data_IF_765890922124
#
_entry.id   IF_765890922124
#
_cell.length_a   1.000
_cell.length_b   1.000
_cell.length_c   1.000
_cell.angle_alpha   90.00
_cell.angle_beta   90.00
_cell.angle_gamma   90.00
#
_symmetry.space_group_name_H-M   'P 1'
#
loop_
_entity.id
_entity.type
_entity.pdbx_description
1 polymer ?
#
# COMPACT_ATOMS: atom_id res chain seq x y z
N UNK A 1 1.30 25.06 4.90
CA UNK A 1 2.66 24.18 5.76
C UNK A 1 2.27 22.83 5.12
N UNK A 2 3.36 22.41 4.42
CA UNK A 2 3.01 20.96 3.91
C UNK A 2 2.76 19.51 4.96
N UNK A 3 1.52 19.16 4.28
CA UNK A 3 1.40 18.06 5.60
C UNK A 3 1.28 17.02 4.40
N UNK A 4 1.51 15.58 5.34
CA UNK A 4 1.51 14.59 4.64
C UNK A 4 0.53 13.60 5.53
N UNK A 5 0.36 12.39 4.84
CA UNK A 5 -0.57 11.22 5.51
C UNK A 5 -0.12 10.02 5.22
N UNK A 6 -0.40 8.68 6.27
CA UNK A 6 -0.33 7.50 5.92
C UNK A 6 -1.63 7.03 5.71
N UNK A 7 -1.44 6.48 4.08
CA UNK A 7 -2.58 5.91 3.55
C UNK A 7 -2.74 4.25 3.71
N UNK A 8 -3.74 4.39 4.75
CA UNK A 8 -4.16 3.20 5.55
C UNK A 8 -5.30 2.66 4.39
N UNK A 9 -5.31 1.20 4.53
CA UNK A 9 -6.62 0.37 4.37
C UNK A 9 -7.77 0.76 5.00
N UNK A 10 -9.27 1.29 4.45
CA UNK A 10 -10.30 1.54 5.31
C UNK A 10 -10.89 -0.17 5.08
N UNK A 11 -10.47 -0.83 6.51
CA UNK A 11 -11.16 -2.09 7.03
C UNK A 11 -12.46 -1.94 7.44
N UNK A 12 -13.69 -2.54 6.82
CA UNK A 12 -14.99 -2.69 7.36
C UNK A 12 -15.15 -3.61 7.91
N UNK A 13 -16.01 -4.00 8.96
CA UNK A 13 -16.34 -5.11 10.16
C UNK A 13 -16.43 -6.12 8.51
N UNK A 14 -16.75 -6.06 7.72
CA UNK A 14 -16.73 -7.27 6.73
C UNK A 14 -16.56 -6.88 5.18
N UNK A 15 -15.28 -7.18 4.67
CA UNK A 15 -14.75 -6.37 3.65
C UNK A 15 -14.43 -7.71 2.77
N UNK A 16 -14.33 -7.50 1.31
CA UNK A 16 -13.48 -7.85 0.21
C UNK A 16 -11.87 -7.90 0.25
N UNK A 17 -11.53 -8.86 0.44
CA UNK A 17 -9.84 -9.20 0.88
C UNK A 17 -9.20 -9.89 -0.37
N UNK A 18 -8.18 -9.28 -0.99
CA UNK A 18 -7.31 -10.53 -2.24
C UNK A 18 -6.25 -11.32 -1.58
N UNK A 19 -6.59 -12.79 -1.23
CA UNK A 19 -5.83 -13.26 -1.07
C UNK A 19 -4.80 -14.62 -1.76
N UNK A 20 -3.34 -14.49 -1.57
CA UNK A 20 -2.69 -15.63 -1.88
C UNK A 20 -3.42 -17.27 -1.51
N UNK A 21 -2.55 -17.92 -2.18
CA UNK A 21 -3.22 -19.83 -1.56
C UNK A 21 -2.05 -19.75 -0.40
N UNK A 22 -2.84 -20.97 0.08
CA UNK A 22 -2.15 -21.12 1.61
C UNK A 22 -0.79 -21.99 1.22
N UNK A 23 -0.10 -22.25 0.49
CA UNK A 23 1.21 -22.11 0.00
C UNK A 23 2.03 -21.33 -0.09
N UNK A 24 1.81 -20.22 -0.50
CA UNK A 24 2.73 -18.83 -1.04
C UNK A 24 3.28 -18.14 0.22
N UNK A 25 4.87 -17.78 0.24
CA UNK A 25 5.68 -17.31 0.92
C UNK A 25 4.92 -16.13 1.43
N UNK A 26 5.49 -15.93 2.94
CA UNK A 26 5.62 -14.40 3.62
C UNK A 26 6.01 -13.53 2.64
N UNK A 27 5.42 -12.18 2.31
CA UNK A 27 5.53 -11.11 1.58
C UNK A 27 7.07 -10.79 2.04
N UNK A 28 8.15 -10.68 2.83
CA UNK A 28 9.29 -10.20 2.70
C UNK A 28 10.43 -11.59 1.83
N UNK A 29 9.83 -12.57 2.01
CA UNK A 29 10.30 -13.84 1.09
C UNK A 29 10.13 -13.89 -0.40
N UNK A 30 9.31 -12.75 -0.67
CA UNK A 30 8.89 -12.63 -1.90
C UNK A 30 9.17 -11.58 -2.70
N UNK A 31 9.98 -11.12 -2.21
CA UNK A 31 10.20 -10.00 -2.54
C UNK A 31 11.62 -9.95 -3.94
N UNK A 32 12.42 -10.58 -3.23
CA UNK A 32 13.50 -10.74 -4.11
C UNK A 32 13.04 -11.99 -5.46
N UNK A 33 11.94 -12.72 -5.44
CA UNK A 33 11.52 -13.53 -6.54
C UNK A 33 10.63 -12.99 -7.12
N UNK A 34 10.08 -11.40 -7.04
CA UNK A 34 9.50 -10.51 -7.85
C UNK A 34 9.86 -9.28 -8.11
N UNK A 35 10.87 -8.78 -7.67
CA UNK A 35 11.38 -7.38 -7.57
C UNK A 35 12.46 -6.74 -9.16
N UNK A 36 12.45 -8.08 -9.72
CA UNK A 36 12.71 -7.55 -11.02
C UNK A 36 11.46 -7.72 -12.17
N UNK A 37 10.19 -8.75 -11.98
CA UNK A 37 8.93 -8.93 -12.85
C UNK A 37 8.47 -7.62 -12.80
N UNK A 38 7.96 -7.51 -13.87
CA UNK A 38 6.69 -6.46 -14.00
C UNK A 38 5.49 -6.77 -13.88
N UNK A 39 5.13 -8.14 -13.28
CA UNK A 39 4.32 -8.89 -12.98
C UNK A 39 3.92 -10.15 -11.91
N UNK A 40 3.41 -10.29 -10.80
CA UNK A 40 3.40 -11.67 -10.00
C UNK A 40 3.08 -12.61 -10.77
N UNK A 41 4.10 -13.55 -10.18
CA UNK A 41 4.04 -15.04 -11.04
C UNK A 41 2.95 -16.26 -10.18
N UNK A 42 2.09 -14.94 -9.65
CA UNK A 42 0.63 -16.02 -9.31
C UNK A 42 -0.45 -14.55 -9.18
N UNK A 43 -1.75 -15.51 -9.08
CA UNK A 43 -3.00 -14.37 -8.67
C UNK A 43 -3.27 -14.40 -6.98
N UNK A 44 -4.10 -13.64 -7.11
CA UNK A 44 -5.05 -13.37 -5.87
C UNK A 44 -6.47 -13.63 -5.64
N UNK A 45 -6.76 -13.92 -4.90
CA UNK A 45 -8.39 -14.77 -5.09
C UNK A 45 -9.20 -14.03 -4.06
N UNK A 46 -10.12 -13.22 -4.53
CA UNK A 46 -11.16 -12.21 -3.49
C UNK A 46 -11.51 -13.66 -2.53
N UNK A 47 -12.18 -13.03 -1.36
CA UNK A 47 -12.11 -13.51 -0.40
C UNK A 47 -13.30 -12.37 0.53
N UNK A 48 -14.20 -12.73 0.87
CA UNK A 48 -14.91 -12.17 2.53
C UNK A 48 -13.71 -12.55 3.51
N UNK A 49 -13.50 -11.42 4.34
CA UNK A 49 -13.61 -11.05 4.86
C UNK A 49 -13.59 -10.54 6.27
N UNK A 50 -14.22 -11.19 7.56
CA UNK A 50 -15.08 -10.63 8.61
C UNK A 50 -14.79 -10.54 9.87
N UNK A 51 -14.97 -9.76 10.89
CA UNK A 51 -14.48 -10.50 11.72
C UNK A 51 -15.53 -10.83 13.40
N UNK A 52 -15.65 -12.39 13.41
CA UNK A 52 -16.01 -12.94 14.38
C UNK A 52 -15.39 -13.55 16.11
N UNK A 53 -16.33 -14.10 16.98
CA UNK A 53 -16.01 -13.98 18.61
C UNK A 53 -14.37 -14.65 18.56
N UNK A 54 -14.36 -15.36 17.96
CA UNK A 54 -12.99 -16.21 17.89
C UNK A 54 -11.36 -15.62 16.81
N UNK A 55 -11.66 -14.73 15.99
CA UNK A 55 -10.64 -14.41 15.15
C UNK A 55 -11.34 -13.65 14.02
N UNK A 56 -10.65 -13.89 12.34
CA UNK A 56 -11.07 -13.47 11.31
C UNK A 56 -11.70 -14.64 10.61
N UNK A 57 -12.99 -14.61 10.22
CA UNK A 57 -13.74 -15.79 9.52
C UNK A 57 -13.10 -15.51 7.73
N UNK A 58 -12.58 -16.18 7.55
CA UNK A 58 -12.56 -16.00 6.00
C UNK A 58 -13.78 -17.10 4.94
N UNK A 59 -14.19 -16.50 3.76
CA UNK A 59 -15.58 -17.16 3.06
C UNK A 59 -15.18 -16.36 1.23
N UNK A 60 -15.60 -17.67 0.71
CA UNK A 60 -15.55 -17.53 -0.92
C UNK A 60 -16.62 -16.85 -1.34
N UNK A 61 -17.67 -16.93 -0.23
CA UNK A 61 -19.07 -16.48 -0.46
C UNK A 61 -18.65 -14.89 -0.15
N UNK A 62 -18.73 -14.39 -1.07
CA UNK A 62 -18.67 -12.43 -1.41
C UNK A 62 -20.15 -12.35 -1.09
N UNK A 63 -21.10 -13.02 -0.87
CA UNK A 63 -22.83 -12.33 -0.82
C UNK A 63 -22.45 -11.25 0.57
N UNK A 64 -23.62 -10.64 0.06
CA UNK A 64 -23.65 -9.44 1.03
C UNK A 64 -22.73 -8.25 1.27
N UNK A 65 -21.26 -8.17 0.53
CA UNK A 65 -20.72 -7.31 0.11
C UNK A 65 -21.10 -6.20 -0.53
N UNK A 66 -21.51 -4.97 -0.44
CA UNK A 66 -21.75 -3.74 -1.56
C UNK A 66 -20.35 -3.61 -2.91
N UNK A 67 -19.59 -3.48 -2.35
CA UNK A 67 -18.32 -3.22 -3.23
C UNK A 67 -17.26 -4.31 -2.78
N UNK A 68 -16.66 -5.02 -4.09
CA UNK A 68 -15.76 -6.32 -3.49
C UNK A 68 -14.78 -5.42 -3.99
N UNK A 69 -14.87 -5.09 -5.36
CA UNK A 69 -13.91 -4.13 -5.86
C UNK A 69 -13.71 -2.63 -5.30
N UNK A 70 -12.35 -2.44 -4.59
CA UNK A 70 -11.88 -1.35 -3.64
C UNK A 70 -10.78 -0.76 -5.08
N UNK A 71 -10.53 0.43 -4.68
CA UNK A 71 -9.42 1.47 -5.69
C UNK A 71 -8.35 0.65 -5.14
N UNK A 72 -8.78 1.20 -3.38
CA UNK A 72 -6.72 0.28 -2.27
C UNK A 72 -7.62 -0.78 -2.20
N UNK A 73 -7.52 -2.12 -2.00
CA UNK A 73 -7.54 -3.73 -2.23
C UNK A 73 -7.01 -3.92 -0.97
N UNK A 74 -7.66 -4.37 0.07
CA UNK A 74 -6.46 -4.93 1.63
C UNK A 74 -6.59 -6.46 0.90
N UNK A 75 -5.28 -6.96 1.38
CA UNK A 75 -4.37 -8.32 1.22
C UNK A 75 -3.72 -8.99 2.17
N UNK A 76 -3.31 -9.82 1.58
CA UNK A 76 -2.14 -10.90 2.81
C UNK A 76 -0.87 -11.27 2.43
N UNK A 77 -0.62 -9.84 1.68
CA UNK A 77 0.92 -9.80 1.36
C UNK A 77 1.24 -8.35 2.23
N UNK A 78 0.41 -7.70 2.47
CA UNK A 78 0.36 -6.35 3.12
C UNK A 78 1.45 -5.36 2.33
N UNK A 79 0.88 -5.49 0.86
CA UNK A 79 1.52 -4.69 -0.16
C UNK A 79 0.19 -3.77 -0.37
N UNK A 80 0.56 -2.46 -0.96
CA UNK A 80 -0.16 -1.50 -1.92
C UNK A 80 -0.84 -2.44 -3.03
N UNK A 81 -2.60 -2.72 -2.77
CA UNK A 81 -2.33 -3.38 -4.05
C UNK A 81 -3.80 -2.00 -4.39
N UNK A 82 -3.38 -1.66 -5.70
CA UNK A 82 -4.06 -0.22 -6.39
C UNK A 82 -4.64 -0.50 -7.55
N UNK A 83 -5.97 -0.69 -7.93
CA UNK A 83 -6.61 -0.40 -8.89
C UNK A 83 -5.89 0.24 -9.96
N UNK A 84 -6.51 0.03 -11.44
CA UNK A 84 -5.50 1.15 -12.15
C UNK A 84 -5.89 2.30 -12.52
N UNK A 85 -7.47 2.63 -11.73
CA UNK A 85 -7.66 4.23 -11.24
C UNK A 85 -6.80 4.73 -10.35
N UNK A 86 -6.49 4.05 -9.17
CA UNK A 86 -5.82 4.81 -8.08
C UNK A 86 -4.28 4.58 -8.86
N UNK A 87 -3.81 4.09 -9.33
CA UNK A 87 -2.23 4.15 -9.92
C UNK A 87 -1.90 4.77 -11.37
N UNK A 88 -3.09 5.49 -11.61
CA UNK A 88 -3.08 6.65 -12.74
C UNK A 88 -3.55 8.28 -12.28
N UNK A 89 -4.16 7.95 -10.81
CA UNK A 89 -4.43 9.08 -10.36
C UNK A 89 -3.23 9.21 -9.80
N UNK A 90 -2.28 8.22 -9.45
CA UNK A 90 -0.69 8.58 -8.38
C UNK A 90 -0.03 8.64 -9.44
N UNK A 91 0.00 8.33 -10.58
CA UNK A 91 1.26 8.09 -11.66
C UNK A 91 1.30 9.47 -12.22
N UNK A 92 -0.11 10.28 -12.40
CA UNK A 92 0.47 11.51 -12.94
C UNK A 92 0.34 12.48 -12.27
N UNK A 93 0.97 12.24 -11.09
CA UNK A 93 1.29 12.97 -9.71
C UNK A 93 3.00 12.50 -9.49
N UNK A 94 3.55 11.72 -9.89
CA UNK A 94 4.75 11.41 -9.77
C UNK A 94 5.70 12.72 -10.46
N UNK A 95 6.91 12.72 -10.00
CA UNK A 95 7.52 13.23 -10.78
C UNK A 95 9.01 12.71 -11.31
N UNK A 96 8.97 11.51 -11.05
CA UNK A 96 10.10 10.37 -11.75
C UNK A 96 11.07 10.11 -10.72
N UNK A 97 11.61 11.11 -9.60
CA UNK A 97 12.43 11.29 -8.70
C UNK A 97 12.22 10.09 -7.83
N UNK A 98 11.39 9.47 -7.23
CA UNK A 98 10.87 8.82 -6.79
C UNK A 98 10.66 7.75 -6.95
N UNK A 99 11.39 7.26 -8.31
CA UNK A 99 11.69 6.23 -8.80
C UNK A 99 10.64 5.01 -9.16
N UNK A 100 9.27 4.92 -8.66
CA UNK A 100 8.46 4.20 -8.93
C UNK A 100 8.05 2.98 -10.16
N UNK A 101 8.24 2.40 -10.34
CA UNK A 101 7.31 1.43 -11.13
C UNK A 101 6.54 0.97 -10.77
N UNK A 102 5.67 -0.04 -11.27
CA UNK A 102 4.49 -1.07 -10.97
C UNK A 102 4.19 -1.99 -11.38
N UNK A 103 4.42 -3.35 -10.56
CA UNK A 103 4.13 -4.67 -10.94
C UNK A 103 2.45 -5.05 -10.93
N UNK A 104 2.34 -5.29 -12.29
CA UNK A 104 0.91 -6.23 -12.00
C UNK A 104 1.17 -6.80 -11.58
N UNK A 105 -0.74 -7.19 -10.65
CA UNK A 105 -1.28 -8.38 -10.01
C UNK A 105 -2.20 -8.46 -10.76
N UNK A 106 -3.21 -9.82 -10.95
CA UNK A 106 -4.28 -10.36 -11.12
C UNK A 106 -4.96 -11.00 -10.41
N UNK A 107 -5.97 -10.49 -9.83
CA UNK A 107 -7.03 -10.92 -8.90
C UNK A 107 -8.40 -11.56 -9.44
N UNK A 108 -8.67 -12.91 -9.05
CA UNK A 108 -9.96 -13.63 -9.22
C UNK A 108 -10.86 -13.49 -8.03
N UNK A 109 -11.85 -12.50 -8.57
CA UNK A 109 -13.44 -12.74 -7.78
C UNK A 109 -14.26 -14.10 -8.40
N UNK A 110 -15.81 -13.81 -8.21
CA UNK A 110 -16.27 -15.03 -8.11
C UNK A 110 -16.81 -15.23 -9.88
N UNK A 111 -16.70 -14.21 -10.57
CA UNK A 111 -17.66 -14.12 -11.79
C UNK A 111 -17.02 -13.18 -12.87
N UNK A 112 -15.41 -12.45 -12.16
CA UNK A 112 -14.41 -11.05 -12.67
C UNK A 112 -13.45 -11.23 -12.41
N UNK A 113 -12.26 -11.20 -13.35
CA UNK A 113 -10.69 -10.51 -13.02
C UNK A 113 -10.64 -9.80 -13.34
N UNK A 114 -9.90 -9.44 -12.34
CA UNK A 114 -9.62 -7.26 -12.61
C UNK A 114 -7.94 -7.60 -12.80
N UNK A 115 -7.36 -6.87 -13.15
CA UNK A 115 -5.75 -6.43 -13.02
C UNK A 115 -5.41 -5.31 -12.00
N UNK A 116 -4.67 -5.07 -10.94
CA UNK A 116 -4.15 -4.26 -9.58
C UNK A 116 -2.82 -4.26 -9.70
N UNK A 117 -1.98 -3.18 -9.53
CA UNK A 117 -0.84 -2.65 -9.53
C UNK A 117 -0.47 -2.29 -7.77
N UNK A 118 1.29 -2.85 -7.82
CA UNK A 118 1.78 -2.80 -6.47
C UNK A 118 3.07 -1.84 -7.04
N UNK A 119 2.98 -0.46 -6.37
CA UNK A 119 4.38 -0.07 -6.30
C UNK A 119 5.29 -0.19 -5.63
N UNK A 120 6.70 -0.34 -6.51
CA UNK A 120 7.61 -0.65 -6.39
C UNK A 120 8.74 0.69 -6.50
N UNK A 121 9.30 0.51 -5.80
CA UNK A 121 10.43 1.91 -5.47
C UNK A 121 12.08 0.84 -6.38
N UNK A 122 12.39 1.43 -6.85
CA UNK A 122 13.82 1.24 -7.56
C UNK A 122 14.85 1.67 -6.86
N UNK A 123 14.77 2.91 -6.02
CA UNK A 123 15.63 3.77 -5.47
C UNK A 123 15.20 3.75 -4.01
N UNK A 124 16.41 3.84 -2.52
CA UNK A 124 15.47 4.06 -1.27
C UNK A 124 15.87 5.68 -1.07
N UNK A 125 14.99 6.28 -0.66
CA UNK A 125 14.47 7.93 -0.65
C UNK A 125 15.05 7.77 0.54
N UNK A 126 15.75 8.81 0.44
CA UNK A 126 16.26 9.66 2.14
C UNK A 126 15.57 11.00 2.32
N UNK A 127 14.32 10.47 3.57
CA UNK A 127 12.62 10.80 4.17
C UNK A 127 12.95 11.42 5.17
N UNK A 128 13.79 11.05 6.16
CA UNK A 128 13.89 11.38 7.61
C UNK A 128 14.79 12.09 8.13
N UNK A 129 14.63 12.76 8.89
CA UNK A 129 15.58 13.76 9.47
C UNK A 129 15.78 12.73 11.10
N UNK A 130 17.15 12.40 10.61
CA UNK A 130 17.64 11.51 11.47
C UNK A 130 18.27 12.21 12.99
N UNK A 131 18.19 13.22 13.03
CA UNK A 131 18.42 13.64 14.44
C UNK A 131 17.02 13.56 15.39
N UNK A 132 15.81 13.81 15.04
CA UNK A 132 15.16 13.59 15.70
C UNK A 132 14.05 12.28 15.51
N UNK A 133 14.18 11.35 14.57
CA UNK A 133 13.65 10.04 14.48
C UNK A 133 14.14 9.08 15.20
N UNK A 134 13.13 8.42 16.03
CA UNK A 134 13.24 7.69 17.08
C UNK A 134 13.44 6.46 16.87
N UNK A 135 15.07 6.03 17.09
CA UNK A 135 15.51 4.76 16.39
C UNK A 135 15.49 3.70 17.77
N UNK A 136 15.19 2.21 17.85
CA UNK A 136 15.73 1.57 18.65
C UNK A 136 16.95 1.43 18.94
N UNK A 137 17.91 1.54 20.54
CA UNK A 137 19.36 1.56 20.83
C UNK A 137 19.91 0.69 19.96
N UNK A 138 21.21 1.59 19.21
CA UNK A 138 21.95 0.16 18.68
C UNK A 138 21.75 -0.47 17.51
N UNK A 139 20.50 0.13 16.96
CA UNK A 139 20.30 -0.39 15.86
C UNK A 139 19.41 0.78 14.49
N UNK A 140 19.01 0.39 13.53
CA UNK A 140 18.57 0.99 12.33
C UNK A 140 16.95 0.57 12.57
N UNK A 141 16.22 0.30 13.57
CA UNK A 141 14.98 0.18 13.28
C UNK A 141 14.42 1.54 14.09
N UNK A 142 13.12 1.39 13.38
CA UNK A 142 12.71 2.68 13.69
C UNK A 142 11.18 2.58 14.61
N UNK A 143 11.05 3.53 15.90
CA UNK A 143 10.27 3.20 16.76
C UNK A 143 9.13 4.73 16.42
N UNK A 144 9.87 6.10 16.05
CA UNK A 144 8.93 7.13 15.27
C UNK A 144 9.19 7.53 14.81
N UNK A 145 9.03 7.54 13.45
CA UNK A 145 10.03 8.18 11.90
C UNK A 145 9.39 10.35 12.05
N UNK A 146 10.11 10.57 12.02
CA UNK A 146 10.36 11.68 11.88
C UNK A 146 10.76 12.76 10.36
N UNK A 147 9.71 12.78 9.61
CA UNK A 147 9.91 13.50 8.18
C UNK A 147 10.74 14.85 7.91
N UNK A 148 11.83 14.83 7.19
CA UNK A 148 12.21 16.10 6.89
C UNK A 148 11.59 16.87 5.94
N UNK A 149 10.54 17.91 6.01
CA UNK A 149 10.56 18.73 4.70
C UNK A 149 11.31 19.17 3.58
N UNK A 150 12.45 19.34 3.76
CA UNK A 150 13.34 19.71 2.61
C UNK A 150 13.42 18.52 2.51
N UNK A 151 13.50 17.42 2.31
CA UNK A 151 13.59 16.20 2.07
C UNK A 151 12.97 15.71 0.82
N UNK A 152 11.77 15.90 1.43
CA UNK A 152 10.31 15.83 1.15
C UNK A 152 9.78 16.59 0.16
N UNK A 153 9.97 17.34 0.53
CA UNK A 153 8.96 18.45 -0.08
C UNK A 153 8.34 18.44 -2.11
N UNK A 154 9.19 17.66 -2.46
CA UNK A 154 9.02 17.68 -3.81
C UNK A 154 8.34 16.15 -4.25
N UNK A 155 8.38 15.18 -2.96
CA UNK A 155 7.59 14.00 -3.39
C UNK A 155 6.04 14.10 -3.04
N UNK A 156 5.63 13.78 -4.20
CA UNK A 156 3.47 13.36 -3.62
C UNK A 156 3.25 11.78 -2.85
N UNK A 157 4.23 11.09 -3.48
CA UNK A 157 4.40 9.77 -2.77
C UNK A 157 5.61 9.06 -1.95
N UNK A 158 5.56 8.39 -0.95
CA UNK A 158 7.22 8.13 -0.46
C UNK A 158 6.63 6.70 0.59
N UNK A 159 7.78 5.97 0.91
CA UNK A 159 7.49 4.79 0.80
C UNK A 159 7.75 5.02 2.85
N UNK A 160 6.92 4.04 3.44
CA UNK A 160 7.36 4.02 5.21
C UNK A 160 8.57 3.63 5.04
N UNK A 161 9.67 4.16 5.59
CA UNK A 161 10.63 3.90 5.64
C UNK A 161 10.98 2.52 6.71
N UNK A 162 11.66 1.38 6.30
CA UNK A 162 11.90 0.35 6.49
C UNK A 162 12.92 -0.61 5.78
N UNK A 163 13.24 -2.19 6.40
CA UNK A 163 14.11 -2.53 5.69
C UNK A 163 13.92 -2.95 4.14
N UNK A 164 12.55 -3.47 4.09
CA UNK A 164 11.90 -4.04 2.59
C UNK A 164 11.20 -2.84 2.27
N UNK A 165 11.86 -1.83 1.82
CA UNK A 165 11.61 -0.56 1.22
C UNK A 165 11.10 -0.82 -0.04
N UNK A 166 11.90 -1.45 -0.96
CA UNK A 166 11.27 -1.80 -2.43
C UNK A 166 9.91 -2.09 -2.83
N UNK A 167 9.19 -3.20 -1.88
CA UNK A 167 7.97 -3.27 -2.61
C UNK A 167 7.39 -2.72 -0.14
N UNK A 168 6.77 -1.78 -0.24
CA UNK A 168 6.92 -1.48 1.20
C UNK A 168 5.59 -1.70 1.88
N UNK A 169 5.13 -2.42 2.95
CA UNK A 169 3.66 -1.99 3.08
C UNK A 169 3.05 -0.78 3.66
N UNK A 170 4.05 0.09 3.55
CA UNK A 170 3.15 1.38 4.30
C UNK A 170 3.53 2.88 3.41
N UNK A 171 2.76 3.44 2.73
CA UNK A 171 2.90 4.79 2.13
C UNK A 171 2.55 6.43 2.39
N UNK A 172 3.28 6.70 2.41
CA UNK A 172 2.67 8.55 2.64
C UNK A 172 2.10 9.05 1.03
N UNK A 173 1.36 9.69 1.84
CA UNK A 173 1.28 10.63 0.22
C UNK A 173 0.74 12.62 1.00
N UNK A 174 1.46 13.64 -0.09
CA UNK A 174 1.19 14.59 0.54
C UNK A 174 -0.42 15.14 0.14
N UNK A 175 -0.81 16.14 0.99
CA UNK A 175 -1.87 16.85 0.89
C UNK A 175 -2.72 16.93 0.12
N UNK A 176 -1.52 17.53 -1.17
CA UNK A 176 -2.12 17.95 -2.52
C UNK A 176 -3.16 16.12 -3.34
N UNK A 177 -2.31 15.29 -3.19
CA UNK A 177 -2.00 14.14 -3.69
C UNK A 177 -3.65 13.28 -2.84
N UNK A 178 -3.61 13.84 -1.66
CA UNK A 178 -4.67 12.95 -0.99
C UNK A 178 -6.06 14.24 -1.46
N UNK A 179 -5.91 15.08 -1.75
CA UNK A 179 -7.64 16.09 -2.23
C UNK A 179 -7.50 15.70 -3.10
N UNK A 180 -6.65 15.14 -4.08
CA UNK A 180 -7.15 14.75 -5.64
C UNK A 180 -8.17 13.47 -5.48
N UNK A 181 -6.53 12.21 -4.64
CA UNK A 181 -7.64 11.13 -4.26
C UNK A 181 -9.16 11.09 -3.29
N UNK A 182 -9.46 12.32 -2.45
CA UNK A 182 -10.73 12.19 -2.24
C UNK A 182 -11.96 12.95 -3.58
N UNK A 183 -11.05 13.92 -4.42
CA UNK A 183 -11.64 14.32 -5.27
C UNK A 183 -12.49 13.48 -6.15
N UNK A 184 -11.67 12.59 -6.76
CA UNK A 184 -11.43 11.35 -7.81
C UNK A 184 -12.55 10.03 -6.63
N UNK A 185 -12.64 10.44 -5.41
CA UNK A 185 -13.64 9.51 -4.58
C UNK A 185 -13.03 7.74 -4.90
N UNK A 186 -11.60 7.80 -4.54
CA UNK A 186 -11.21 6.60 -4.82
C UNK A 186 -11.62 5.84 -3.25
N UNK A 187 -11.91 4.46 -3.45
CA UNK A 187 -12.57 3.67 -2.60
C UNK A 187 -11.44 2.56 -1.61
N UNK A 188 -11.96 2.41 -0.36
CA UNK A 188 -10.80 1.36 0.05
C UNK A 188 -9.92 2.10 0.68
N UNK A 189 -9.59 3.43 0.95
CA UNK A 189 -8.32 4.42 1.66
C UNK A 189 -9.03 5.06 2.78
N UNK A 190 -8.17 5.12 3.77
CA UNK A 190 -8.14 5.64 5.03
C UNK A 190 -6.91 7.03 4.67
N UNK A 191 -6.87 8.27 5.19
CA UNK A 191 -5.57 8.79 5.43
C UNK A 191 -5.81 9.56 7.15
N UNK A 192 -3.90 9.22 7.81
CA UNK A 192 -3.72 9.07 8.98
C UNK A 192 -2.55 10.36 8.64
N UNK A 193 -3.11 11.61 9.82
CA UNK A 193 -1.67 12.30 9.44
C UNK A 193 -0.45 12.33 10.22
N UNK A 194 0.62 12.73 9.73
CA UNK A 194 1.95 12.48 10.45
C UNK A 194 2.36 13.69 10.27
N UNK A 195 3.52 13.27 11.49
CA UNK A 195 4.05 15.00 11.92
C UNK A 195 4.92 14.56 11.24
N UNK A 196 5.31 15.86 10.60
CA UNK A 196 6.60 16.46 9.68
C UNK A 196 7.26 17.75 10.34
N UNK A 197 8.70 18.18 10.13
CA UNK A 197 9.43 19.35 10.20
C UNK A 197 10.35 19.68 9.75
#
# INVERSE_FOLDING_TARGET
MTKYYFLAENLKPSTAFACTKEATPIAHELISKVIEKSELPFALFLKKVSRGKGGLIISDDLSGLRHIWLDYQPNNLAWPLMSEKMKSVISAQLTGKEGIIWIKAIINGADEIKEYYIPRFRQKLDVLDNQKTIFVKDTSHIIKPVFSLSKIIDYHLFFAPQEFWEITSGLYVSETLKKIMQKEKLTGISFEYTSVL
#
